data_IF_916367724813
#
_entry.id   IF_916367724813
#
_cell.length_a   1.000
_cell.length_b   1.000
_cell.length_c   1.000
_cell.angle_alpha   90.00
_cell.angle_beta   90.00
_cell.angle_gamma   90.00
#
_symmetry.space_group_name_H-M   'P 1'
#
loop_
_entity.id
_entity.type
_entity.pdbx_description
1 polymer ?
#
# COMPACT_ATOMS: atom_id res chain seq x y z
N UNK A 1 -28.39 19.12 -6.22
CA UNK A 1 -28.08 17.72 -5.03
C UNK A 1 -27.40 17.00 -4.81
N UNK A 2 -26.19 17.05 -4.39
CA UNK A 2 -25.03 16.58 -3.87
C UNK A 2 -25.68 14.64 -3.96
N UNK A 3 -25.11 14.08 -4.91
CA UNK A 3 -25.54 12.45 -4.67
C UNK A 3 -25.23 12.29 -3.56
N UNK A 4 -25.49 12.05 -2.58
CA UNK A 4 -24.84 10.65 -1.40
C UNK A 4 -24.46 9.39 -2.03
N UNK A 5 -23.84 8.96 -1.60
CA UNK A 5 -23.04 7.30 -2.33
C UNK A 5 -23.06 7.07 -0.63
N UNK A 6 -23.02 5.35 -0.41
CA UNK A 6 -22.92 4.67 0.16
C UNK A 6 -21.74 3.83 0.43
N UNK A 7 -21.19 2.98 1.11
CA UNK A 7 -20.16 2.83 1.47
C UNK A 7 -20.05 1.06 0.43
N UNK A 8 -19.13 0.71 -0.24
CA UNK A 8 -19.10 -0.14 -1.29
C UNK A 8 -18.31 -1.12 -0.43
N UNK A 9 -18.62 -2.66 -0.64
CA UNK A 9 -17.75 -3.86 -0.12
C UNK A 9 -17.52 -4.24 -1.41
N UNK A 10 -15.95 -4.23 -1.04
CA UNK A 10 -15.06 -4.23 -2.30
C UNK A 10 -14.91 -5.83 -2.52
N UNK A 11 -14.72 -6.45 -3.41
CA UNK A 11 -14.23 -8.06 -3.72
C UNK A 11 -12.42 -8.07 -3.95
N UNK A 12 -12.23 -9.48 -3.75
CA UNK A 12 -10.93 -9.57 -3.47
C UNK A 12 -10.56 -9.45 -5.22
N UNK A 13 -8.81 -8.81 -5.42
CA UNK A 13 -8.65 -7.86 -6.90
C UNK A 13 -7.12 -8.42 -7.06
N UNK A 14 -6.78 -9.72 -7.07
CA UNK A 14 -5.49 -9.87 -6.98
C UNK A 14 -5.32 -10.61 -8.26
N UNK A 15 -4.37 -9.39 -8.98
CA UNK A 15 -3.74 -9.35 -10.05
C UNK A 15 -2.64 -10.39 -10.33
N UNK A 16 -1.97 -11.36 -10.89
CA UNK A 16 -1.05 -12.46 -10.84
C UNK A 16 0.42 -11.64 -10.96
N UNK A 17 1.13 -11.70 -9.76
CA UNK A 17 2.65 -11.57 -9.92
C UNK A 17 3.87 -12.04 -9.79
N UNK A 18 4.90 -11.93 -10.04
CA UNK A 18 6.27 -12.46 -10.44
C UNK A 18 6.72 -13.23 -9.31
N UNK A 19 6.18 -13.31 -8.01
CA UNK A 19 6.60 -14.10 -6.70
C UNK A 19 5.25 -14.27 -6.22
N UNK A 20 5.70 -15.42 -5.28
CA UNK A 20 4.52 -16.47 -4.52
C UNK A 20 4.12 -15.45 -3.34
N UNK A 21 3.11 -15.94 -2.56
CA UNK A 21 2.18 -15.73 -1.79
C UNK A 21 0.82 -15.36 -1.69
N UNK A 22 -0.32 -15.32 -0.95
CA UNK A 22 -1.17 -15.15 -1.12
C UNK A 22 -2.33 -15.78 -0.44
N UNK A 23 -1.69 -16.82 0.43
CA UNK A 23 -2.25 -18.00 1.66
C UNK A 23 -2.44 -16.89 2.81
N UNK A 24 -1.95 -16.28 3.49
CA UNK A 24 -2.65 -15.25 4.40
C UNK A 24 -3.47 -14.06 3.70
N UNK A 25 -3.99 -13.60 2.69
CA UNK A 25 -4.51 -13.14 2.48
C UNK A 25 -6.06 -14.04 2.21
N UNK A 26 -5.73 -14.95 1.66
CA UNK A 26 -6.98 -16.22 1.79
C UNK A 26 -7.42 -16.35 2.87
N UNK A 27 -6.85 -16.45 4.37
CA UNK A 27 -6.79 -16.74 5.33
C UNK A 27 -7.65 -15.66 5.96
N UNK A 28 -7.11 -14.22 5.69
CA UNK A 28 -7.95 -13.13 6.25
C UNK A 28 -9.10 -12.84 5.67
N UNK A 29 -9.60 -12.94 4.30
CA UNK A 29 -10.80 -13.20 3.63
C UNK A 29 -11.81 -14.37 4.11
N UNK A 30 -11.24 -15.39 4.86
CA UNK A 30 -12.05 -16.66 5.31
C UNK A 30 -11.89 -17.36 3.95
N UNK A 31 -11.53 -17.25 3.08
CA UNK A 31 -11.47 -18.48 2.30
C UNK A 31 -10.25 -19.73 2.24
N UNK A 32 -10.89 -20.83 1.94
CA UNK A 32 -9.97 -22.47 1.99
C UNK A 32 -8.79 -22.40 1.53
N UNK A 33 -8.09 -21.38 0.44
CA UNK A 33 -6.64 -21.44 0.20
C UNK A 33 -6.78 -20.27 -1.01
N UNK A 34 -5.95 -20.10 -1.89
CA UNK A 34 -5.43 -19.67 -2.89
C UNK A 34 -5.56 -20.28 -3.96
N UNK A 35 -6.30 -19.80 -5.28
CA UNK A 35 -6.44 -20.53 -6.80
C UNK A 35 -5.46 -20.42 -7.65
N UNK A 36 -4.18 -19.49 -6.86
CA UNK A 36 -2.76 -19.47 -7.63
C UNK A 36 -2.05 -19.03 -6.12
N UNK A 37 -0.61 -19.94 -6.42
CA UNK A 37 0.53 -19.57 -5.86
C UNK A 37 1.15 -18.17 -6.38
N UNK A 38 0.47 -17.33 -7.15
CA UNK A 38 1.22 -15.96 -7.56
C UNK A 38 -0.11 -14.83 -7.16
N UNK A 39 -0.76 -14.97 -6.29
CA UNK A 39 -1.34 -14.02 -6.09
C UNK A 39 -1.52 -13.11 -4.61
N UNK A 40 0.15 -12.94 -4.27
CA UNK A 40 0.81 -12.59 -3.27
C UNK A 40 0.10 -10.82 -2.86
N UNK A 41 -0.65 -10.68 -3.95
CA UNK A 41 -1.22 -8.94 -4.05
C UNK A 41 -2.61 -8.67 -4.13
N UNK A 42 -3.27 -8.26 -2.72
CA UNK A 42 -4.68 -7.95 -3.40
C UNK A 42 -4.97 -6.24 -3.56
N UNK A 43 -5.56 -6.01 -4.70
CA UNK A 43 -5.14 -4.01 -4.74
C UNK A 43 -6.73 -4.01 -4.28
N UNK A 44 -6.86 -3.39 -3.16
CA UNK A 44 -8.26 -3.24 -2.50
C UNK A 44 -8.45 -1.94 -2.58
N UNK A 45 -9.85 -1.87 -3.68
CA UNK A 45 -10.15 -0.84 -3.99
C UNK A 45 -9.70 0.24 -5.47
N UNK A 46 -8.98 -0.92 -6.04
CA UNK A 46 -7.90 0.47 -6.43
C UNK A 46 -8.84 0.83 -7.95
N UNK A 47 -7.96 2.04 -8.53
CA UNK A 47 -8.14 2.53 -9.48
C UNK A 47 -7.24 2.50 -10.04
N UNK A 48 -6.12 2.07 -9.85
CA UNK A 48 -4.33 1.98 -10.36
C UNK A 48 -4.45 0.76 -11.46
N UNK A 49 -4.05 0.69 -12.70
CA UNK A 49 -3.71 -0.49 -13.16
C UNK A 49 -2.33 -1.08 -13.35
N UNK A 50 -1.55 -1.86 -13.21
CA UNK A 50 -0.36 -2.82 -13.62
C UNK A 50 -0.01 -2.15 -14.44
N UNK A 51 1.80 -1.85 -14.64
CA UNK A 51 2.56 -0.87 -15.78
C UNK A 51 2.35 -1.98 -17.04
N UNK A 52 2.18 -0.84 -17.91
CA UNK A 52 1.31 -1.30 -19.13
C UNK A 52 0.81 -2.70 -19.50
N UNK A 53 -0.48 -1.73 -18.68
CA UNK A 53 -1.76 -2.86 -18.54
C UNK A 53 -2.84 -1.78 -19.11
N UNK A 54 -4.46 -2.25 -19.30
CA UNK A 54 -5.14 -1.04 -19.41
C UNK A 54 -6.64 -1.58 -18.24
N UNK A 55 -6.29 -2.89 -17.76
CA UNK A 55 -7.82 -2.89 -16.81
C UNK A 55 -6.86 -3.76 -15.61
N UNK A 56 -6.09 -4.78 -15.42
CA UNK A 56 -5.54 -5.55 -14.76
C UNK A 56 -4.89 -4.87 -13.43
N UNK A 57 -5.06 -4.56 -12.50
CA UNK A 57 -5.11 -4.36 -11.40
C UNK A 57 -6.61 -3.48 -10.97
N UNK A 58 -7.17 -3.04 -12.13
CA UNK A 58 -8.31 -2.13 -11.51
C UNK A 58 -9.31 -3.11 -10.26
N UNK A 59 -10.26 -2.71 -9.63
CA UNK A 59 -11.08 -3.25 -8.97
C UNK A 59 -12.20 -2.84 -9.65
N UNK A 60 -13.32 -4.29 -9.57
CA UNK A 60 -14.60 -4.17 -10.15
C UNK A 60 -15.50 -4.01 -9.38
N UNK A 61 -16.79 -3.05 -8.83
CA UNK A 61 -17.43 -3.00 -8.01
C UNK A 61 -18.36 -4.04 -8.09
N UNK A 62 -18.91 -4.56 -7.21
CA UNK A 62 -20.09 -5.39 -7.22
C UNK A 62 -21.60 -5.01 -8.21
N UNK A 63 -21.44 -4.10 -8.65
CA UNK A 63 -22.30 -3.31 -9.69
C UNK A 63 -22.11 -3.56 -10.91
N UNK A 64 -20.67 -3.87 -11.18
CA UNK A 64 -19.99 -4.45 -12.48
C UNK A 64 -19.40 -2.96 -13.23
N UNK A 65 -19.54 -2.27 -12.86
CA UNK A 65 -18.11 -0.94 -13.20
C UNK A 65 -16.86 -0.85 -12.54
N UNK A 66 -15.73 -0.34 -13.08
CA UNK A 66 -14.55 -0.12 -12.50
C UNK A 66 -14.77 1.13 -11.13
N UNK A 67 -14.48 0.81 -10.49
CA UNK A 67 -14.53 2.01 -9.39
C UNK A 67 -13.47 2.69 -9.74
N UNK A 68 -12.30 2.73 -11.19
CA UNK A 68 -12.20 4.32 -12.25
C UNK A 68 -13.04 5.05 -12.33
N UNK A 69 -13.88 4.16 -13.02
CA UNK A 69 -15.00 4.73 -13.75
C UNK A 69 -15.55 5.84 -12.88
N UNK A 70 -16.51 5.02 -12.24
CA UNK A 70 -17.32 5.60 -11.03
C UNK A 70 -16.60 7.21 -10.26
N UNK A 71 -15.46 6.86 -10.10
CA UNK A 71 -14.90 7.95 -9.22
C UNK A 71 -14.57 9.18 -10.33
N UNK A 72 -14.45 8.88 -11.31
CA UNK A 72 -14.42 9.66 -12.90
C UNK A 72 -15.75 10.43 -12.92
N UNK A 73 -17.06 9.63 -12.78
CA UNK A 73 -18.54 10.30 -13.00
C UNK A 73 -18.74 11.17 -12.03
N UNK A 74 -18.41 10.91 -11.06
CA UNK A 74 -18.69 12.03 -9.73
C UNK A 74 -17.68 11.59 -8.75
N UNK A 75 -16.35 12.78 -8.92
CA UNK A 75 -15.34 12.91 -8.50
C UNK A 75 -15.75 13.42 -6.66
N UNK A 76 -16.64 14.72 -6.99
CA UNK A 76 -16.85 15.50 -6.21
C UNK A 76 -17.42 14.77 -5.13
N UNK A 77 -18.32 13.83 -5.36
CA UNK A 77 -18.93 13.05 -4.51
C UNK A 77 -18.06 11.46 -3.90
N UNK A 78 -17.49 10.84 -4.37
CA UNK A 78 -16.60 9.88 -4.23
C UNK A 78 -15.20 10.54 -3.24
N UNK A 79 -14.90 11.73 -3.55
CA UNK A 79 -13.47 12.77 -3.20
C UNK A 79 -13.65 13.33 -2.60
N UNK A 80 -14.45 14.22 -2.44
CA UNK A 80 -14.75 15.57 -2.30
C UNK A 80 -14.21 16.60 -2.67
N UNK A 81 -14.47 17.95 -2.99
CA UNK A 81 -14.33 19.33 -3.58
C UNK A 81 -13.07 19.56 -3.14
N UNK A 82 -12.07 19.60 -1.92
CA UNK A 82 -11.29 19.94 -1.81
C UNK A 82 -10.14 18.51 -1.90
N UNK A 83 -10.57 18.04 -2.08
CA UNK A 83 -9.30 16.71 -2.58
C UNK A 83 -9.11 16.74 -3.94
N UNK A 84 -10.86 17.07 -4.86
CA UNK A 84 -10.19 16.97 -6.20
C UNK A 84 -9.92 18.18 -7.03
N UNK A 85 -9.92 19.50 -6.00
CA UNK A 85 -9.08 20.77 -6.21
C UNK A 85 -7.18 20.27 -5.94
N UNK A 86 -6.89 19.58 -5.37
CA UNK A 86 -5.51 19.39 -5.24
C UNK A 86 -5.22 18.04 -6.04
N UNK A 87 -5.78 16.98 -6.34
CA UNK A 87 -5.58 15.72 -7.01
C UNK A 87 -6.15 15.47 -7.64
N UNK A 88 -7.16 15.90 -8.46
CA UNK A 88 -8.20 15.52 -9.52
C UNK A 88 -9.35 14.59 -9.39
N UNK A 89 -9.34 13.74 -9.94
CA UNK A 89 -10.52 11.98 -10.12
C UNK A 89 -9.48 11.56 -9.71
N UNK A 90 -8.52 11.66 -9.03
CA UNK A 90 -7.34 10.64 -8.49
C UNK A 90 -7.65 10.29 -7.05
N UNK A 91 -7.57 8.75 -6.53
CA UNK A 91 -8.04 8.68 -5.59
C UNK A 91 -6.82 9.00 -4.38
N UNK A 92 -5.47 9.18 -4.80
CA UNK A 92 -4.34 9.66 -4.28
C UNK A 92 -3.84 8.51 -3.53
N UNK A 93 -4.11 7.35 -3.62
CA UNK A 93 -3.65 6.37 -2.83
C UNK A 93 -4.44 4.77 -3.46
N UNK A 94 -3.25 3.85 -3.37
CA UNK A 94 -3.53 2.36 -3.50
C UNK A 94 -3.19 2.13 -2.25
N UNK A 95 -4.16 0.86 -2.10
CA UNK A 95 -3.89 -0.34 -1.04
C UNK A 95 -3.71 -1.59 -1.27
N UNK A 96 -2.81 -2.24 -0.82
CA UNK A 96 -2.74 -3.71 -1.37
C UNK A 96 -2.76 -4.32 0.51
N UNK A 97 -3.72 -5.37 0.52
CA UNK A 97 -2.71 -6.87 1.11
C UNK A 97 -1.71 -7.43 0.27
N UNK A 98 -0.55 -7.27 0.82
CA UNK A 98 0.55 -8.36 0.29
C UNK A 98 1.11 -9.05 1.20
N UNK A 99 0.67 -10.31 0.86
CA UNK A 99 1.47 -11.58 1.51
C UNK A 99 2.81 -11.73 1.33
N UNK A 100 4.37 -11.81 1.35
CA UNK A 100 5.15 -12.18 1.06
C UNK A 100 5.60 -13.77 1.00
N UNK A 101 4.66 -14.89 0.40
CA UNK A 101 5.43 -16.16 0.59
C UNK A 101 6.09 -16.62 -0.30
N UNK A 102 7.19 -15.67 -0.57
CA UNK A 102 8.69 -15.94 -0.82
C UNK A 102 9.40 -14.15 -1.04
N UNK A 103 10.23 -13.87 -0.61
CA UNK A 103 11.36 -12.75 -0.62
C UNK A 103 11.19 -11.97 -1.62
N UNK A 104 10.72 -10.53 -1.47
CA UNK A 104 10.28 -9.28 -2.68
C UNK A 104 11.63 -9.46 -3.28
N UNK A 105 12.30 -9.19 -4.81
CA UNK A 105 13.66 -8.88 -5.00
C UNK A 105 13.76 -7.45 -4.24
N UNK A 106 15.31 -7.09 -4.52
CA UNK A 106 15.72 -5.88 -4.29
C UNK A 106 15.41 -4.89 -5.23
N UNK A 107 14.67 -3.80 -4.61
CA UNK A 107 13.79 -3.02 -5.61
C UNK A 107 14.05 -1.47 -5.10
N UNK A 108 13.65 -0.50 -6.04
CA UNK A 108 13.25 1.09 -5.37
C UNK A 108 12.00 1.74 -5.98
N UNK A 109 11.91 2.27 -6.04
CA UNK A 109 10.64 3.04 -6.56
C UNK A 109 11.12 4.79 -6.99
N UNK A 110 10.17 5.47 -7.97
CA UNK A 110 10.85 6.85 -8.26
C UNK A 110 10.34 7.93 -7.81
N UNK A 111 10.78 8.76 -7.41
CA UNK A 111 10.10 10.26 -6.85
C UNK A 111 9.25 10.67 -7.61
N UNK A 112 8.42 11.92 -7.91
CA UNK A 112 7.56 12.22 -8.25
C UNK A 112 7.97 12.87 -9.63
N UNK A 113 9.05 13.86 -9.24
CA UNK A 113 9.78 14.77 -10.22
C UNK A 113 10.62 13.51 -11.56
N UNK A 114 10.80 12.52 -10.77
CA UNK A 114 11.21 11.27 -11.76
C UNK A 114 10.07 10.86 -12.52
N UNK A 115 9.34 10.21 -12.15
CA UNK A 115 7.96 9.65 -12.73
C UNK A 115 7.42 10.78 -14.02
N UNK A 116 6.94 12.26 -13.25
CA UNK A 116 6.80 13.10 -14.49
C UNK A 116 7.78 13.37 -15.50
N UNK A 117 9.40 13.33 -15.26
CA UNK A 117 9.89 13.39 -16.11
C UNK A 117 10.33 12.14 -17.43
N UNK A 118 9.92 10.76 -16.68
CA UNK A 118 10.38 9.56 -17.40
C UNK A 118 9.14 9.05 -17.62
N UNK A 119 8.10 8.58 -16.86
CA UNK A 119 6.48 7.84 -16.97
C UNK A 119 5.39 8.83 -17.57
N UNK A 120 5.51 10.25 -17.56
CA UNK A 120 4.49 11.57 -17.83
C UNK A 120 3.11 10.66 -16.67
N UNK A 121 3.44 10.63 -15.32
CA UNK A 121 2.85 10.73 -14.01
C UNK A 121 3.23 11.66 -12.96
N UNK A 122 2.08 11.91 -12.87
CA UNK A 122 2.38 12.80 -11.50
C UNK A 122 2.50 12.43 -10.32
N UNK A 123 2.72 11.23 -10.44
CA UNK A 123 2.60 10.41 -8.89
C UNK A 123 4.14 9.58 -8.85
N UNK A 124 5.23 9.26 -8.17
CA UNK A 124 5.84 8.55 -8.27
C UNK A 124 5.55 7.55 -7.37
N UNK A 125 6.38 6.45 -6.69
CA UNK A 125 5.82 5.43 -5.55
C UNK A 125 6.52 5.37 -3.95
N UNK A 126 5.91 6.82 -3.52
CA UNK A 126 6.55 6.29 -1.89
C UNK A 126 5.18 5.49 -1.36
N UNK A 127 5.45 4.76 -0.60
CA UNK A 127 4.89 3.49 0.31
C UNK A 127 5.14 3.42 1.67
N UNK A 128 3.95 2.43 2.14
CA UNK A 128 4.23 2.37 3.78
C UNK A 128 3.93 1.43 4.09
N UNK A 129 4.22 0.40 4.81
CA UNK A 129 4.00 -0.64 5.37
C UNK A 129 3.46 -0.74 6.82
N UNK A 130 2.27 -1.25 6.87
CA UNK A 130 1.52 -1.88 8.19
C UNK A 130 1.62 -3.48 8.46
N UNK A 131 2.81 -3.87 9.19
CA UNK A 131 2.33 -5.42 9.35
C UNK A 131 1.18 -5.53 10.15
N UNK A 132 0.24 -7.01 9.42
CA UNK A 132 -0.35 -7.12 9.94
C UNK A 132 -0.49 -8.60 10.53
N UNK A 133 0.54 -9.08 9.95
CA UNK A 133 0.99 -10.39 10.43
C UNK A 133 2.20 -11.10 10.18
N UNK A 134 2.77 -12.00 10.36
CA UNK A 134 4.11 -12.91 9.97
C UNK A 134 3.77 -14.24 10.58
N UNK A 135 4.87 -15.03 9.66
CA UNK A 135 5.08 -16.08 10.02
C UNK A 135 6.21 -16.91 9.27
N UNK A 136 6.69 -18.07 9.62
CA UNK A 136 7.90 -18.57 9.27
C UNK A 136 8.44 -18.06 10.92
N UNK A 137 10.37 -18.33 10.47
CA UNK A 137 11.35 -18.52 11.19
C UNK A 137 11.56 -16.89 11.50
N UNK A 138 12.04 -16.25 10.59
CA UNK A 138 12.70 -15.08 10.94
C UNK A 138 12.06 -13.72 9.96
N UNK A 139 10.73 -13.06 10.07
CA UNK A 139 10.46 -12.25 9.15
C UNK A 139 10.80 -11.39 9.20
N UNK A 140 11.33 -10.43 8.16
CA UNK A 140 12.06 -9.32 8.14
C UNK A 140 11.93 -8.77 6.88
N UNK A 141 12.15 -7.46 7.37
CA UNK A 141 12.31 -6.17 6.01
C UNK A 141 13.58 -5.46 5.84
N UNK A 142 13.82 -5.29 4.92
CA UNK A 142 14.99 -4.82 4.52
C UNK A 142 15.13 -3.75 3.42
N UNK A 143 15.11 -1.91 4.50
CA UNK A 143 14.86 -0.72 3.90
C UNK A 143 16.40 -0.01 4.12
N UNK A 144 16.82 0.52 2.90
CA UNK A 144 18.02 1.26 3.01
C UNK A 144 19.15 0.73 2.78
N UNK A 145 20.33 1.36 2.54
CA UNK A 145 21.61 0.83 2.81
C UNK A 145 22.10 0.99 3.78
N UNK A 146 22.90 -0.04 4.63
CA UNK A 146 23.87 0.46 5.46
C UNK A 146 24.82 1.65 5.53
N UNK A 147 25.36 1.39 4.71
CA UNK A 147 26.42 2.85 4.39
C UNK A 147 26.08 2.86 2.84
N UNK A 148 26.97 4.24 2.51
CA UNK A 148 26.35 5.01 1.52
C UNK A 148 27.46 4.38 0.71
N UNK A 149 26.72 4.23 -0.79
CA UNK A 149 27.08 3.37 -1.68
C UNK A 149 27.69 3.98 -3.21
N UNK A 150 28.45 3.84 -3.92
CA UNK A 150 28.30 4.62 -5.33
C UNK A 150 27.52 3.99 -6.31
N UNK A 151 26.87 4.51 -7.35
CA UNK A 151 25.86 4.82 -7.81
C UNK A 151 26.46 3.52 -8.68
N UNK A 152 27.88 3.53 -9.53
CA UNK A 152 28.81 2.62 -10.04
C UNK A 152 28.65 1.65 -9.55
N UNK A 153 29.16 1.17 -8.21
CA UNK A 153 28.72 0.26 -7.23
C UNK A 153 27.72 -0.66 -7.60
N UNK A 154 26.41 0.02 -7.01
CA UNK A 154 24.70 -0.34 -7.35
C UNK A 154 24.84 -1.10 -9.14
N UNK A 155 24.89 -0.04 -10.24
CA UNK A 155 24.90 -0.23 -11.16
C UNK A 155 25.75 -1.68 -11.75
N UNK A 156 26.93 -1.79 -11.02
CA UNK A 156 27.60 -2.74 -11.70
C UNK A 156 26.87 -4.18 -10.93
N UNK A 157 26.45 -3.88 -9.20
CA UNK A 157 25.71 -5.55 -9.05
C UNK A 157 24.63 -6.15 -10.06
N UNK A 158 24.02 -4.75 -10.47
CA UNK A 158 22.79 -4.31 -11.26
C UNK A 158 22.84 -5.70 -12.12
N UNK A 159 24.15 -4.87 -13.11
CA UNK A 159 24.55 -6.03 -14.29
C UNK A 159 24.69 -7.04 -14.22
N UNK A 160 25.49 -7.55 -13.16
CA UNK A 160 25.78 -8.73 -12.90
C UNK A 160 24.97 -9.82 -12.18
N UNK A 161 23.86 -8.97 -11.82
CA UNK A 161 22.85 -9.68 -10.51
C UNK A 161 23.41 -10.23 -9.94
N UNK A 162 24.40 -9.33 -8.97
CA UNK A 162 24.97 -10.00 -7.31
C UNK A 162 23.76 -9.35 -6.18
N UNK A 163 22.62 -10.44 -6.21
CA UNK A 163 21.54 -10.37 -5.03
C UNK A 163 22.26 -11.21 -4.09
N UNK A 164 23.05 -11.26 -3.45
CA UNK A 164 24.04 -11.48 -2.04
C UNK A 164 24.46 -10.26 -2.05
N UNK A 165 25.28 -9.57 -2.52
CA UNK A 165 25.79 -8.26 -2.38
C UNK A 165 24.56 -7.23 -2.15
N UNK A 166 24.21 -7.26 -3.23
CA UNK A 166 22.69 -5.91 -2.94
C UNK A 166 21.98 -6.51 -1.63
N UNK A 167 21.34 -7.40 -1.19
CA UNK A 167 20.83 -8.19 -0.42
C UNK A 167 21.68 -7.53 1.08
N UNK A 168 23.10 -7.84 1.01
CA UNK A 168 24.28 -8.06 1.70
C UNK A 168 23.81 -6.42 2.42
N UNK A 169 23.95 -5.35 1.21
CA UNK A 169 24.20 -4.38 1.69
C UNK A 169 23.37 -3.34 1.97
N UNK A 170 21.73 -3.76 1.99
CA UNK A 170 20.62 -3.58 2.86
C UNK A 170 20.43 -3.52 4.52
N UNK A 171 20.18 -2.92 5.48
CA UNK A 171 19.57 -2.68 6.97
C UNK A 171 18.54 -4.40 6.63
N UNK A 172 18.64 -4.66 7.67
CA UNK A 172 18.04 -5.97 8.10
C UNK A 172 17.32 -5.88 9.71
N UNK A 173 15.79 -5.60 9.18
CA UNK A 173 14.94 -5.70 10.41
C UNK A 173 13.89 -6.43 10.53
N UNK A 174 14.06 -7.27 12.17
CA UNK A 174 13.10 -8.04 12.19
C UNK A 174 11.69 -6.98 12.63
N UNK A 175 10.47 -7.83 11.99
CA UNK A 175 9.13 -7.59 12.42
C UNK A 175 8.36 -7.96 12.61
N UNK A 176 6.94 -7.55 13.27
CA UNK A 176 6.18 -8.02 13.86
C UNK A 176 5.18 -7.89 13.84
N UNK A 177 3.63 -8.41 14.11
CA UNK A 177 2.35 -7.40 13.75
C UNK A 177 2.43 -6.32 14.67
N UNK A 178 1.90 -5.17 14.12
CA UNK A 178 1.43 -3.76 14.53
C UNK A 178 3.00 -2.87 14.61
N UNK A 179 3.88 -3.22 13.76
CA UNK A 179 5.24 -2.73 13.25
C UNK A 179 4.70 -2.09 12.20
N UNK A 180 5.46 -1.05 11.64
CA UNK A 180 5.22 -0.07 10.80
C UNK A 180 6.38 0.47 9.96
N UNK A 181 6.17 0.68 8.59
CA UNK A 181 7.92 1.06 8.35
C UNK A 181 7.17 1.96 7.20
N UNK A 182 8.04 3.41 6.71
CA UNK A 182 7.57 4.09 6.07
C UNK A 182 8.77 3.96 4.83
N UNK A 183 8.76 3.86 3.38
CA UNK A 183 9.69 3.88 2.47
C UNK A 183 9.40 4.96 1.33
N UNK A 184 10.27 6.32 1.86
CA UNK A 184 9.98 7.29 1.03
C UNK A 184 10.77 6.96 -0.43
N UNK A 185 10.29 7.21 -1.47
CA UNK A 185 10.64 7.08 -3.25
C UNK A 185 12.31 7.23 -2.92
N UNK A 186 12.55 6.39 -3.78
CA UNK A 186 14.13 6.23 -4.12
C UNK A 186 15.08 5.11 -3.26
N UNK A 187 14.19 5.18 -2.18
CA UNK A 187 14.97 3.95 -0.90
C UNK A 187 14.66 2.80 -1.94
N UNK A 188 16.21 2.28 -1.87
CA UNK A 188 16.12 0.83 -2.11
C UNK A 188 15.45 -0.24 -1.11
N UNK A 189 14.83 -0.82 -1.21
CA UNK A 189 14.37 -2.25 -0.05
C UNK A 189 14.12 -3.58 -0.36
N UNK A 190 13.73 -4.27 0.14
CA UNK A 190 13.29 -5.54 -0.28
C UNK A 190 11.76 -6.31 1.04
N UNK A 191 10.84 -6.78 0.67
CA UNK A 191 10.16 -7.27 2.00
C UNK A 191 10.61 -8.91 1.67
N UNK A 192 11.35 -9.73 3.37
CA UNK A 192 11.55 -10.76 3.94
C UNK A 192 10.34 -11.46 3.41
N UNK A 193 10.80 -13.05 3.72
CA UNK A 193 9.28 -14.21 3.40
C UNK A 193 8.70 -14.22 4.44
N UNK A 194 7.59 -14.38 4.49
CA UNK A 194 6.73 -14.59 6.12
C UNK A 194 6.29 -13.22 6.25
N UNK A 195 5.98 -12.04 5.65
CA UNK A 195 5.89 -10.90 6.36
C UNK A 195 4.26 -10.71 5.63
N UNK A 196 3.10 -10.25 6.37
CA UNK A 196 1.99 -9.99 5.70
C UNK A 196 1.74 -8.69 5.78
N UNK A 197 1.54 -7.60 5.24
CA UNK A 197 1.11 -6.41 5.25
C UNK A 197 -0.09 -5.71 4.58
N UNK A 198 -0.55 -4.50 5.74
CA UNK A 198 -1.17 -4.01 4.60
C UNK A 198 -0.58 -2.46 3.98
N UNK A 199 -0.38 -2.62 2.89
CA UNK A 199 0.79 -1.15 2.20
C UNK A 199 -0.56 -0.33 1.79
N UNK A 200 0.13 0.80 1.96
CA UNK A 200 -0.43 2.18 1.54
C UNK A 200 0.71 2.47 0.04
N UNK A 201 0.97 3.05 -0.87
CA UNK A 201 0.91 3.66 -1.61
C UNK A 201 0.28 4.46 -2.61
N UNK A 202 1.36 5.80 -3.27
CA UNK A 202 0.86 6.64 -4.11
C UNK A 202 0.42 5.81 -5.64
N UNK A 203 -0.53 6.26 -5.92
CA UNK A 203 -1.28 5.13 -6.84
C UNK A 203 -0.37 4.45 -8.35
N UNK A 204 0.35 4.25 -8.45
CA UNK A 204 0.73 3.89 -9.66
C UNK A 204 1.84 2.74 -9.48
N UNK A 205 2.29 1.41 -10.16
CA UNK A 205 2.76 0.78 -10.51
C UNK A 205 4.29 0.81 -10.48
N UNK A 206 4.90 1.62 -10.53
CA UNK A 206 6.30 1.78 -10.76
C UNK A 206 7.78 1.43 -10.01
N UNK A 207 7.93 0.20 -10.36
CA UNK A 207 9.08 -0.91 -9.58
C UNK A 207 10.78 -1.11 -10.28
N UNK A 208 11.10 0.04 -10.11
CA UNK A 208 12.57 -0.24 -10.47
C UNK A 208 13.48 -1.57 -9.58
N UNK A 209 13.41 -2.82 -10.64
CA UNK A 209 13.56 -4.13 -9.83
C UNK A 209 15.39 -4.20 -10.43
N UNK A 210 16.29 -3.68 -9.24
CA UNK A 210 17.98 -4.25 -9.36
C UNK A 210 18.00 -5.48 -9.61
N UNK A 211 17.82 -5.96 -8.18
CA UNK A 211 17.66 -8.30 -8.27
C UNK A 211 16.49 -8.83 -9.58
N UNK A 212 16.39 -8.55 -10.90
CA UNK A 212 15.86 -8.98 -11.66
C UNK A 212 15.60 -10.36 -12.05
N UNK A 213 16.97 -10.87 -12.12
CA UNK A 213 17.09 -11.82 -13.20
C UNK A 213 16.46 -13.58 -12.46
N UNK A 214 16.23 -13.76 -10.92
CA UNK A 214 15.31 -14.94 -10.85
C UNK A 214 13.85 -14.06 -10.74
N UNK A 215 13.78 -13.07 -10.93
CA UNK A 215 12.44 -12.56 -10.50
C UNK A 215 11.44 -12.16 -11.98
N UNK A 216 11.82 -11.63 -12.94
CA UNK A 216 11.45 -10.84 -14.11
C UNK A 216 11.90 -11.60 -15.50
N UNK A 217 11.02 -11.58 -16.36
CA UNK A 217 11.51 -12.68 -17.61
C UNK A 217 12.68 -11.43 -18.43
N UNK A 218 12.97 -10.33 -18.25
CA UNK A 218 14.01 -9.65 -18.64
C UNK A 218 14.23 -8.53 -17.81
N UNK A 219 15.57 -7.92 -18.45
CA UNK A 219 16.26 -6.50 -17.48
C UNK A 219 15.08 -5.60 -17.89
N UNK A 220 14.27 -5.44 -18.88
CA UNK A 220 13.73 -4.24 -19.51
C UNK A 220 12.64 -4.24 -18.84
N UNK A 221 11.92 -5.35 -18.00
CA UNK A 221 11.02 -5.39 -17.05
C UNK A 221 11.37 -4.47 -15.79
N UNK A 222 12.83 -4.77 -15.09
CA UNK A 222 13.39 -4.27 -13.94
C UNK A 222 13.46 -2.94 -14.16
N UNK A 223 13.90 -2.26 -15.48
CA UNK A 223 13.89 -0.65 -15.29
C UNK A 223 12.70 -0.01 -16.17
N UNK A 224 11.60 -0.79 -16.60
CA UNK A 224 10.83 -0.23 -17.15
C UNK A 224 11.31 0.53 -18.12
N UNK A 225 11.60 -0.01 -18.94
CA UNK A 225 12.08 0.57 -20.35
C UNK A 225 12.78 1.61 -20.69
N UNK A 226 13.44 2.25 -19.71
CA UNK A 226 14.35 3.16 -19.52
C UNK A 226 15.52 3.25 -19.25
N UNK A 227 16.14 1.94 -19.52
CA UNK A 227 17.55 1.24 -19.06
C UNK A 227 17.84 1.72 -17.36
N UNK A 228 18.91 1.13 -16.91
CA UNK A 228 19.30 0.81 -15.42
C UNK A 228 19.95 2.37 -15.09
N UNK A 229 20.92 2.58 -15.91
CA UNK A 229 21.98 3.47 -16.00
C UNK A 229 20.81 5.38 -15.71
N UNK A 230 19.50 5.40 -16.74
CA UNK A 230 18.55 6.00 -16.11
C UNK A 230 17.80 6.04 -14.65
N UNK A 231 17.54 4.94 -14.31
CA UNK A 231 16.66 4.29 -13.32
C UNK A 231 17.22 4.33 -12.26
N UNK A 232 19.57 4.10 -12.31
CA UNK A 232 19.58 4.65 -10.68
C UNK A 232 19.79 6.10 -10.33
N UNK A 233 19.42 6.81 -11.83
CA UNK A 233 19.52 8.65 -11.21
C UNK A 233 18.67 8.88 -10.03
N UNK A 234 17.27 8.28 -9.77
CA UNK A 234 16.50 8.49 -8.68
C UNK A 234 16.67 7.74 -7.51
N UNK A 235 17.88 6.65 -7.31
CA UNK A 235 17.89 5.87 -6.43
C UNK A 235 18.67 6.43 -5.03
N UNK A 236 17.94 6.05 -4.02
CA UNK A 236 18.90 7.24 -2.69
C UNK A 236 20.02 6.00 -2.07
N UNK A 237 20.97 6.24 -2.52
CA UNK A 237 23.04 5.14 -2.13
C UNK A 237 23.20 6.38 -1.00
N UNK A 238 22.42 6.80 -0.13
CA UNK A 238 23.09 7.10 0.86
C UNK A 238 22.67 5.91 2.13
N UNK A 239 23.75 5.92 3.06
CA UNK A 239 23.40 5.29 4.26
C UNK A 239 22.72 5.65 5.34
N UNK A 240 21.89 4.20 5.74
CA UNK A 240 20.69 4.79 6.80
C UNK A 240 21.01 4.04 7.38
N UNK A 241 21.40 4.82 8.85
CA UNK A 241 22.00 4.28 10.21
C UNK A 241 20.78 4.07 10.81
N UNK A 242 20.93 3.82 12.34
CA UNK A 242 20.37 3.86 13.15
C UNK A 242 18.91 4.45 13.59
N UNK A 243 19.53 5.60 13.91
CA UNK A 243 18.92 7.36 14.13
C UNK A 243 18.23 7.73 12.65
N UNK A 244 18.34 7.52 11.62
CA UNK A 244 17.31 7.59 10.30
C UNK A 244 16.49 6.68 10.04
N UNK A 245 16.49 5.60 10.28
CA UNK A 245 15.86 4.43 10.28
C UNK A 245 14.55 4.61 11.29
N UNK A 246 15.03 5.22 13.17
CA UNK A 246 14.35 5.73 13.41
C UNK A 246 12.57 6.39 12.99
N UNK A 247 13.12 7.30 11.93
CA UNK A 247 12.02 8.04 11.46
C UNK A 247 11.25 7.42 10.88
N UNK A 248 11.39 6.05 10.10
CA UNK A 248 10.26 5.80 9.16
C UNK A 248 9.89 4.14 9.88
N UNK A 249 10.61 3.82 10.91
CA UNK A 249 10.39 2.27 11.64
C UNK A 249 9.76 2.57 13.18
N UNK A 250 8.16 2.46 13.35
CA UNK A 250 7.28 2.63 14.18
C UNK A 250 6.73 1.29 14.83
N UNK A 251 6.83 0.68 16.45
CA UNK A 251 6.43 -0.20 16.85
C UNK A 251 5.49 0.49 17.53
N UNK A 252 3.77 -0.61 17.02
CA UNK A 252 3.25 0.20 17.92
C UNK A 252 2.65 -0.58 18.79
N UNK A 253 2.95 -1.89 19.29
CA UNK A 253 2.65 -3.03 20.02
C UNK A 253 1.93 -2.60 21.27
N UNK A 254 1.02 -3.11 21.80
CA UNK A 254 0.14 -2.92 22.80
C UNK A 254 -0.47 -1.75 23.27
N UNK A 255 -0.40 -0.65 22.33
CA UNK A 255 -1.40 0.13 22.42
C UNK A 255 -2.84 0.05 22.44
N UNK A 256 -3.78 -0.06 23.86
CA UNK A 256 -5.26 -0.16 24.22
C UNK A 256 -6.34 0.95 23.23
N UNK A 257 -5.51 1.98 22.90
CA UNK A 257 -6.14 2.97 22.14
C UNK A 257 -7.52 2.53 21.52
N UNK A 258 -8.32 3.52 21.70
CA UNK A 258 -9.56 3.42 20.19
C UNK A 258 -9.02 3.65 18.75
N UNK A 259 -8.49 5.14 18.62
CA UNK A 259 -7.85 5.22 17.53
C UNK A 259 -6.34 5.11 17.86
N UNK A 260 -5.44 4.94 16.76
CA UNK A 260 -3.52 5.06 16.87
C UNK A 260 -3.27 5.52 15.17
N UNK A 261 -2.69 6.60 15.26
CA UNK A 261 -1.93 6.82 13.88
C UNK A 261 -0.62 5.75 13.45
N UNK A 262 -0.87 4.94 12.74
CA UNK A 262 0.21 4.05 12.36
C UNK A 262 1.14 4.82 11.64
N UNK A 263 1.17 5.68 11.00
CA UNK A 263 2.70 5.91 9.88
C UNK A 263 3.14 6.71 10.34
N UNK A 264 4.60 6.71 9.84
CA UNK A 264 5.56 7.66 10.38
C UNK A 264 5.46 9.20 9.74
N UNK A 265 5.34 10.30 10.46
CA UNK A 265 5.35 12.01 10.14
C UNK A 265 5.21 11.98 8.60
N UNK A 266 6.28 11.38 7.45
CA UNK A 266 6.71 11.91 6.49
C UNK A 266 5.97 11.33 5.65
N UNK A 267 5.19 10.24 5.94
CA UNK A 267 3.73 9.55 5.02
C UNK A 267 3.11 11.00 5.21
N UNK A 268 2.62 11.48 5.51
CA UNK A 268 1.40 12.47 5.83
C UNK A 268 0.87 13.14 4.81
N UNK A 269 2.07 13.75 4.05
CA UNK A 269 2.04 14.23 2.76
C UNK A 269 1.83 13.74 1.32
N UNK A 270 1.59 12.19 1.69
CA UNK A 270 1.27 10.79 0.80
C UNK A 270 -0.01 10.01 0.88
N UNK A 271 0.32 10.23 2.03
CA UNK A 271 -1.19 9.02 2.79
C UNK A 271 -1.14 8.99 4.00
N UNK A 272 -2.44 8.46 5.19
CA UNK A 272 -2.70 8.62 6.09
C UNK A 272 -3.28 7.23 6.54
N UNK A 273 -2.75 6.79 7.84
CA UNK A 273 -3.95 5.04 8.21
C UNK A 273 -3.57 5.23 9.58
N UNK A 274 -5.33 4.82 10.06
CA UNK A 274 -5.10 4.58 11.57
C UNK A 274 -5.31 3.17 11.67
N UNK A 275 -5.22 2.65 13.00
CA UNK A 275 -5.81 1.63 13.30
C UNK A 275 -7.16 1.91 14.48
N UNK A 276 -7.94 1.65 14.41
CA UNK A 276 -9.67 1.41 15.15
C UNK A 276 -9.78 0.09 15.58
N UNK A 277 -9.31 0.37 16.77
CA UNK A 277 -9.83 -1.34 17.67
C UNK A 277 -11.34 -0.72 18.44
N UNK A 278 -12.16 -1.28 18.20
CA UNK A 278 -13.64 -0.77 19.45
C UNK A 278 -13.62 -2.55 20.21
N UNK A 279 -14.32 -2.66 21.40
CA UNK A 279 -14.58 -3.73 22.10
C UNK A 279 -16.10 -3.28 22.47
N UNK A 280 -16.75 -3.36 21.48
CA UNK A 280 -18.83 -3.23 22.05
C UNK A 280 -18.50 -1.66 22.05
N UNK A 281 -17.59 -0.81 21.50
CA UNK A 281 -18.03 1.06 22.01
C UNK A 281 -18.40 1.68 20.42
N UNK A 282 -18.48 2.50 20.13
CA UNK A 282 -18.75 3.23 18.69
C UNK A 282 -17.66 4.38 18.60
N UNK A 283 -17.48 4.36 17.24
CA UNK A 283 -16.09 5.21 16.75
C UNK A 283 -16.36 6.00 15.75
N UNK A 284 -16.80 7.57 15.52
CA UNK A 284 -16.86 8.19 14.77
C UNK A 284 -15.99 8.48 13.51
N UNK A 285 -15.79 8.70 12.77
CA UNK A 285 -14.89 9.34 11.22
C UNK A 285 -15.30 10.35 10.63
N UNK A 286 -14.84 10.69 10.43
CA UNK A 286 -14.82 12.36 10.01
C UNK A 286 -15.16 11.76 8.01
N UNK A 287 -15.69 12.53 7.37
CA UNK A 287 -16.36 12.64 5.97
C UNK A 287 -14.75 12.51 5.41
N UNK A 288 -14.54 11.47 4.20
CA UNK A 288 -12.97 11.39 3.88
C UNK A 288 -13.26 10.32 2.77
N UNK A 289 -12.98 10.54 1.71
CA UNK A 289 -12.76 8.81 1.44
C UNK A 289 -11.57 8.00 1.90
N UNK A 290 -12.14 6.94 1.74
CA UNK A 290 -11.36 6.18 2.83
C UNK A 290 -11.49 4.67 2.50
N UNK A 291 -10.63 3.92 2.45
CA UNK A 291 -10.36 2.17 1.85
C UNK A 291 -10.60 2.35 3.62
N UNK A 292 -11.06 0.94 3.66
CA UNK A 292 -11.49 0.48 5.34
C UNK A 292 -11.08 -1.04 5.21
N UNK A 293 -9.66 -2.03 6.29
CA UNK A 293 -9.42 -3.34 5.70
C UNK A 293 -9.47 -3.65 7.43
N UNK A 294 -10.84 -4.66 7.74
CA UNK A 294 -11.08 -5.11 8.80
C UNK A 294 -10.48 -6.29 9.27
N UNK A 295 -9.42 -6.32 10.30
CA UNK A 295 -8.70 -7.37 10.37
C UNK A 295 -8.94 -8.16 11.57
N UNK A 296 -10.26 -8.40 12.35
CA UNK A 296 -10.42 -9.28 13.36
C UNK A 296 -11.43 -8.44 13.54
N UNK A 297 -12.55 -9.08 14.07
CA UNK A 297 -13.87 -9.44 15.26
C UNK A 297 -14.75 -8.63 14.00
N UNK A 298 -16.21 -8.21 14.53
CA UNK A 298 -17.37 -7.78 13.75
C UNK A 298 -18.12 -6.88 14.27
N UNK A 299 -18.73 -6.11 13.62
CA UNK A 299 -19.75 -4.72 14.02
C UNK A 299 -20.06 -4.46 12.78
N UNK A 300 -20.68 -3.21 12.89
CA UNK A 300 -21.71 -2.04 11.84
C UNK A 300 -20.93 -1.23 11.49
N UNK A 301 -21.14 -0.73 9.99
CA UNK A 301 -20.40 0.93 9.65
C UNK A 301 -21.84 1.71 9.37
N UNK A 302 -21.72 2.62 9.91
CA UNK A 302 -23.10 3.41 9.78
C UNK A 302 -22.94 4.63 9.12
N UNK A 303 -23.72 5.10 8.55
CA UNK A 303 -23.74 6.86 7.82
C UNK A 303 -25.09 7.24 8.32
N UNK A 304 -24.03 8.88 7.95
CA UNK A 304 -24.99 10.01 8.51
C UNK A 304 -26.49 9.60 7.32
N UNK A 305 -26.46 8.90 6.52
CA UNK A 305 -27.95 8.98 5.66
C UNK A 305 -28.64 7.89 6.07
N UNK A 306 -28.19 7.01 6.88
CA UNK A 306 -29.18 5.89 7.93
C UNK A 306 -28.68 4.47 7.14
N UNK A 307 -27.37 4.36 5.54
CA UNK A 307 -26.84 3.39 5.54
C UNK A 307 -26.34 2.83 7.18
N UNK A 308 -26.65 0.96 6.87
CA UNK A 308 -26.01 0.31 7.53
C UNK A 308 -25.21 -0.96 7.36
N UNK A 309 -24.02 -1.27 7.32
CA UNK A 309 -23.18 -2.12 6.65
C UNK A 309 -22.75 -2.87 7.18
N UNK A 310 -23.00 -4.33 7.94
CA UNK A 310 -22.11 -5.16 8.26
C UNK A 310 -20.57 -4.91 8.16
N UNK A 311 -19.64 -5.49 8.95
CA UNK A 311 -18.32 -5.42 9.04
C UNK A 311 -17.80 -6.73 9.71
N UNK A 312 -17.12 -7.75 9.02
CA UNK A 312 -16.46 -8.98 9.88
C UNK A 312 -15.19 -8.83 9.55
N UNK A 313 -14.10 -9.85 10.35
CA UNK A 313 -12.56 -10.13 9.53
C UNK A 313 -12.68 -10.23 8.12
N UNK A 314 -12.33 -10.09 7.35
CA UNK A 314 -11.53 -9.85 5.96
C UNK A 314 -12.27 -9.07 4.78
N UNK A 315 -13.10 -8.21 5.74
CA UNK A 315 -14.09 -7.57 4.68
C UNK A 315 -13.33 -6.51 4.66
N UNK A 316 -13.74 -5.66 3.33
CA UNK A 316 -12.92 -4.34 2.90
C UNK A 316 -14.19 -3.57 2.49
N UNK A 317 -14.05 -2.06 2.60
CA UNK A 317 -14.79 -1.24 1.89
C UNK A 317 -14.54 -0.27 1.16
N UNK A 318 -14.42 0.46 0.06
CA UNK A 318 -14.35 1.80 -0.12
C UNK A 318 -15.63 2.78 0.32
N UNK A 319 -15.18 3.70 1.09
CA UNK A 319 -16.19 4.75 2.07
C UNK A 319 -16.38 6.36 0.70
N UNK A 320 -17.05 6.66 0.20
CA UNK A 320 -17.03 7.76 -0.45
C UNK A 320 -17.02 9.12 0.73
N UNK A 321 -16.86 10.05 0.16
CA UNK A 321 -16.29 11.57 0.86
C UNK A 321 -18.49 11.43 1.38
N UNK A 322 -19.07 11.56 0.21
CA UNK A 322 -20.27 12.22 0.23
C UNK A 322 -21.46 10.83 1.76
N UNK A 323 -20.66 9.91 1.68
CA UNK A 323 -21.40 9.19 2.94
C UNK A 323 -21.56 9.86 4.17
N UNK A 324 -20.87 10.97 4.21
CA UNK A 324 -20.74 11.90 5.79
C UNK A 324 -20.11 11.14 6.49
N UNK A 325 -20.55 11.84 7.62
CA UNK A 325 -19.64 11.44 8.70
C UNK A 325 -20.07 9.66 9.31
N UNK A 326 -19.53 9.09 9.68
CA UNK A 326 -19.59 7.65 9.77
C UNK A 326 -19.35 7.05 11.49
N UNK A 327 -19.89 6.13 11.41
CA UNK A 327 -19.73 4.98 12.65
C UNK A 327 -19.32 3.71 12.61
N UNK A 328 -18.37 3.25 13.35
CA UNK A 328 -18.27 2.32 13.46
C UNK A 328 -18.45 1.60 14.69
N UNK A 329 -19.19 0.43 15.20
CA UNK A 329 -19.87 0.26 16.50
C UNK A 329 -19.35 -1.45 16.17
N UNK A 330 -19.25 -1.91 17.09
CA UNK A 330 -19.43 -3.69 17.76
C UNK A 330 -17.59 -4.01 18.04
N UNK A 331 -17.00 -5.15 17.79
CA UNK A 331 -15.92 -5.67 18.66
C UNK A 331 -14.99 -5.73 17.02
N UNK A 332 -14.41 -4.86 16.90
CA UNK A 332 -13.70 -4.59 15.50
C UNK A 332 -12.32 -4.67 15.57
N UNK A 333 -11.15 -4.73 14.86
CA UNK A 333 -10.12 -4.12 14.50
C UNK A 333 -10.31 -3.84 13.10
N UNK A 334 -9.98 -2.22 12.48
CA UNK A 334 -9.90 -2.11 11.63
C UNK A 334 -8.86 -0.90 11.14
N UNK A 335 -8.08 -0.99 9.94
CA UNK A 335 -7.44 -0.32 9.27
C UNK A 335 -8.40 0.56 8.43
N UNK A 336 -7.88 2.01 8.69
CA UNK A 336 -8.42 2.82 7.84
C UNK A 336 -7.27 3.63 7.25
N UNK A 337 -7.47 3.46 5.55
CA UNK A 337 -6.38 3.85 4.75
C UNK A 337 -7.00 5.43 4.06
N UNK A 338 -6.47 6.23 4.17
CA UNK A 338 -6.77 8.02 3.50
C UNK A 338 -5.75 8.16 2.81
N UNK A 339 -6.40 9.10 1.39
CA UNK A 339 -5.03 10.34 0.62
C UNK A 339 -4.76 10.98 1.72
N UNK A 340 -3.55 11.76 1.44
CA UNK A 340 -2.99 12.78 1.89
C UNK A 340 -4.43 13.66 2.72
N UNK A 341 -4.02 14.09 3.74
CA UNK A 341 -5.50 15.46 3.78
C UNK A 341 -5.44 16.40 2.88
N UNK A 342 -6.68 17.51 2.55
CA UNK A 342 -6.65 18.63 2.00
C UNK A 342 -6.12 19.77 2.66
N UNK A 343 -5.37 20.32 1.91
CA UNK A 343 -4.86 21.77 2.45
C UNK A 343 -6.26 22.29 3.15
N UNK A 344 -5.65 22.92 4.48
CA UNK A 344 -6.43 23.48 6.12
C UNK A 344 -7.62 22.51 6.76
N UNK A 345 -7.68 21.67 6.14
CA UNK A 345 -8.05 20.50 7.39
C UNK A 345 -7.50 20.45 8.66
#
# INVERSE_FOLDING_TARGET
>A
MTKHLEPVALPANQPPQFYRGGDAIAALRGATGTDSKFGPEDWVGSVTTMFGQETNGLTKLPSGIWLRDAVGDDPDAWLGAAHVAKLGDSTGLLVKLLDAGQRLPVHFHPTDSFAHKHFDSHFGKTEAWIVVGTYGDDPRVYPGFRETLSKDTVAEWTREQDAPSMLGALNSIPVQAGDTVYIPAGLPHAIGEGVFVVELQQPTDFSLTLEWRDFLASPEKGHLGIGFDTAIETLDTSGWDEDRLKTIVKHTSGDEATTVDLLAPGSAEFFRADRIQLSGNAFSLDPSFSVLVALDGEGTLRTEHGGEFPVAKGDTYAVPFSAGQTELSGSLTVIRCRPPAPEGS
#
